data_IF_188899420086
#
_entry.id   IF_188899420086
#
_cell.length_a   1.000
_cell.length_b   1.000
_cell.length_c   1.000
_cell.angle_alpha   90.00
_cell.angle_beta   90.00
_cell.angle_gamma   90.00
#
_symmetry.space_group_name_H-M   'P 1'
#
loop_
_entity.id
_entity.type
_entity.pdbx_description
1 polymer ?
#
# COMPACT_ATOMS: atom_id res chain seq x y z
N UNK A 1 -16.06 7.68 11.93
CA UNK A 1 -15.05 6.92 10.92
C UNK A 1 -14.57 5.80 11.82
N UNK A 2 -14.47 4.54 10.60
CA UNK A 2 -13.81 3.59 11.29
C UNK A 2 -12.37 3.59 11.67
N UNK A 3 -11.52 3.22 12.47
CA UNK A 3 -10.16 3.20 12.78
C UNK A 3 -9.62 2.08 11.64
N UNK A 4 -8.64 3.13 10.72
CA UNK A 4 -7.78 2.40 10.18
C UNK A 4 -7.49 0.76 10.02
N UNK A 5 -7.50 0.14 9.19
CA UNK A 5 -7.25 -1.33 9.36
C UNK A 5 -5.54 -1.29 8.56
N UNK A 6 -4.96 -1.92 9.71
CA UNK A 6 -2.81 -2.70 9.07
C UNK A 6 -3.63 -3.73 8.29
N UNK A 7 -2.81 -3.92 6.82
CA UNK A 7 -2.78 -4.74 5.68
C UNK A 7 -1.22 -4.95 5.09
N UNK A 8 -0.94 -5.71 5.49
CA UNK A 8 0.20 -6.51 5.22
C UNK A 8 0.53 -7.30 3.65
N UNK A 9 1.35 -6.36 3.16
CA UNK A 9 1.70 -7.18 1.65
C UNK A 9 3.35 -7.82 1.06
N UNK A 10 3.40 -8.80 1.12
CA UNK A 10 4.59 -9.19 0.63
C UNK A 10 4.85 -9.38 -0.53
N UNK A 11 6.58 -8.73 -1.42
CA UNK A 11 6.67 -9.07 -2.14
C UNK A 11 6.06 -8.50 -3.35
N UNK A 12 5.94 -6.90 -2.21
CA UNK A 12 5.25 -5.54 -2.57
C UNK A 12 5.48 -4.86 -3.96
N UNK A 13 7.23 -4.63 -4.37
CA UNK A 13 7.81 -4.52 -5.16
C UNK A 13 7.66 -5.28 -6.58
N UNK A 14 6.98 -6.67 -6.33
CA UNK A 14 6.93 -7.37 -7.46
C UNK A 14 5.39 -7.05 -8.20
N UNK A 15 5.15 -7.67 -9.34
CA UNK A 15 4.09 -7.14 -10.69
C UNK A 15 2.95 -7.40 -9.79
N UNK A 16 2.59 -8.35 -9.05
CA UNK A 16 1.40 -8.81 -8.19
C UNK A 16 0.87 -8.10 -7.02
N UNK A 17 1.99 -7.70 -6.57
CA UNK A 17 2.50 -6.60 -5.59
C UNK A 17 1.54 -5.01 -5.91
N UNK A 18 2.54 -5.01 -6.73
CA UNK A 18 2.28 -3.49 -7.77
C UNK A 18 0.85 -3.17 -7.92
N UNK A 19 0.33 -4.09 -9.09
CA UNK A 19 -1.27 -4.54 -9.12
C UNK A 19 -1.83 -4.10 -7.96
N UNK A 20 -2.07 -4.52 -7.09
CA UNK A 20 -2.39 -4.90 -5.55
C UNK A 20 -3.03 -3.63 -5.18
N UNK A 21 -1.61 -3.14 -4.49
CA UNK A 21 -1.46 -2.54 -3.59
C UNK A 21 -2.17 -0.68 -4.06
N UNK A 22 -2.40 -0.61 -5.28
CA UNK A 22 -3.01 0.79 -5.91
C UNK A 22 -4.70 0.67 -5.36
N UNK A 23 -4.88 -0.79 -6.07
CA UNK A 23 -6.30 -1.54 -5.41
C UNK A 23 -6.90 -1.49 -4.07
N UNK A 24 -5.94 -1.89 -3.57
CA UNK A 24 -6.44 -1.92 -1.58
C UNK A 24 -6.18 0.20 -1.77
N UNK A 25 -5.29 0.70 -1.86
CA UNK A 25 -5.23 1.90 -1.33
C UNK A 25 -6.29 2.88 -1.63
N UNK A 26 -7.15 2.42 -3.43
CA UNK A 26 -7.66 2.93 -3.58
C UNK A 26 -9.65 2.33 -2.97
N UNK A 27 -9.70 1.54 -2.00
CA UNK A 27 -10.95 1.57 -0.98
C UNK A 27 -11.32 0.07 -1.84
N UNK A 28 -10.96 -0.47 -2.84
CA UNK A 28 -11.67 -1.73 -3.62
C UNK A 28 -11.53 -2.93 -2.53
N UNK A 29 -11.08 -2.92 -1.27
CA UNK A 29 -10.53 -4.21 -0.34
C UNK A 29 -12.09 -3.96 0.59
N UNK A 30 -11.87 -2.63 1.38
CA UNK A 30 -12.93 -2.54 2.65
C UNK A 30 -13.99 -1.28 2.41
N UNK A 31 -13.97 -0.90 1.08
CA UNK A 31 -15.09 -0.02 -0.02
C UNK A 31 -14.75 1.61 0.47
N UNK A 32 -15.50 2.38 -0.13
CA UNK A 32 -14.91 4.19 -0.13
C UNK A 32 -14.82 4.91 1.17
N UNK A 33 -15.54 4.10 2.10
CA UNK A 33 -15.11 4.37 3.38
C UNK A 33 -14.01 3.99 4.73
N UNK A 34 -13.49 2.60 4.02
CA UNK A 34 -12.85 1.66 4.46
C UNK A 34 -11.53 1.79 4.57
N UNK A 35 -10.66 2.84 5.54
CA UNK A 35 -9.36 3.34 5.52
C UNK A 35 -8.50 2.17 5.82
N UNK A 36 -7.07 2.28 5.23
CA UNK A 36 -5.78 1.37 5.64
C UNK A 36 -4.42 1.77 5.86
N UNK A 37 -3.76 0.72 6.36
CA UNK A 37 -3.07 1.28 6.68
C UNK A 37 -1.79 0.22 6.08
N UNK A 38 -0.99 0.75 5.10
CA UNK A 38 -0.10 -0.54 4.12
C UNK A 38 1.14 -0.74 4.70
N UNK A 39 1.65 -1.96 4.82
CA UNK A 39 2.98 -2.38 5.67
C UNK A 39 3.65 -3.49 4.64
N UNK A 40 4.20 -2.97 3.63
CA UNK A 40 4.47 -3.30 2.31
C UNK A 40 6.05 -4.27 2.77
N UNK A 41 6.27 -5.19 2.33
CA UNK A 41 7.39 -5.97 2.77
C UNK A 41 8.15 -6.69 1.29
N UNK A 42 9.67 -6.27 1.77
CA UNK A 42 10.18 -6.72 0.73
C UNK A 42 11.51 -7.32 0.78
N UNK A 43 12.30 -8.00 0.44
CA UNK A 43 13.84 -8.59 0.55
C UNK A 43 14.78 -7.56 0.19
N UNK A 44 15.74 -7.00 0.83
CA UNK A 44 16.74 -6.17 0.75
C UNK A 44 17.12 -5.35 -0.31
N UNK A 45 17.17 -6.49 -1.87
CA UNK A 45 17.83 -5.94 -2.90
C UNK A 45 16.41 -5.38 -3.76
N UNK A 46 15.24 -5.89 -3.17
CA UNK A 46 14.49 -4.95 -3.84
C UNK A 46 13.43 -3.54 -3.02
N UNK A 47 14.17 -3.39 -1.45
CA UNK A 47 13.93 -2.14 -1.05
C UNK A 47 13.95 -0.79 -1.88
N UNK A 48 14.75 -1.36 -3.14
CA UNK A 48 15.15 0.64 -3.81
C UNK A 48 13.66 0.53 -4.81
N UNK A 49 12.84 -0.35 -5.24
CA UNK A 49 12.16 -0.37 -6.42
C UNK A 49 10.45 -0.51 -5.12
N UNK A 50 10.94 -0.73 -3.95
CA UNK A 50 9.91 -1.04 -3.17
C UNK A 50 9.45 0.77 -2.97
N UNK A 51 10.56 1.51 -2.56
CA UNK A 51 10.73 3.01 -2.36
C UNK A 51 10.42 3.84 -3.31
N UNK A 52 9.78 2.82 -4.85
CA UNK A 52 9.47 3.91 -5.90
C UNK A 52 8.05 3.79 -5.77
N UNK A 53 7.66 2.53 -5.26
CA UNK A 53 5.96 2.17 -5.31
C UNK A 53 5.47 3.20 -4.48
N UNK A 54 6.06 3.24 -3.07
CA UNK A 54 5.78 4.41 -1.77
C UNK A 54 5.54 5.84 -2.51
N UNK A 55 6.47 5.92 -3.41
CA UNK A 55 6.74 7.76 -4.34
C UNK A 55 5.06 7.79 -4.91
N UNK A 56 5.01 6.72 -5.66
CA UNK A 56 3.97 6.73 -6.09
C UNK A 56 2.04 6.73 -5.64
N UNK A 57 2.49 5.90 -4.52
CA UNK A 57 1.23 5.66 -3.58
C UNK A 57 1.04 7.26 -2.87
N UNK A 58 2.19 7.81 -2.60
CA UNK A 58 2.31 9.24 -1.92
C UNK A 58 1.44 10.58 -3.11
N UNK A 59 1.60 10.41 -4.35
CA UNK A 59 1.39 10.88 -5.76
C UNK A 59 -0.24 10.88 -5.91
N UNK A 60 -0.98 9.76 -5.60
CA UNK A 60 -2.26 8.96 -6.11
C UNK A 60 -3.15 9.95 -4.48
N UNK A 61 -2.51 10.50 -3.97
CA UNK A 61 -3.08 10.96 -2.61
C UNK A 61 -4.72 10.38 -2.01
N UNK A 62 -4.51 9.07 -2.36
CA UNK A 62 -5.80 8.45 -1.87
C UNK A 62 -6.35 8.92 -0.33
N UNK A 63 -7.65 8.86 -0.41
CA UNK A 63 -8.47 9.31 0.82
C UNK A 63 -8.37 8.14 2.05
N UNK A 64 -8.64 7.30 1.53
CA UNK A 64 -8.70 5.67 2.10
C UNK A 64 -7.12 4.88 2.44
N UNK A 65 -6.66 5.88 1.95
CA UNK A 65 -4.73 5.50 3.06
C UNK A 65 -4.25 6.50 3.38
N UNK A 66 -4.06 5.46 5.04
CA UNK A 66 -3.85 5.99 5.83
C UNK A 66 -2.24 6.86 6.06
N UNK A 67 -1.48 5.34 6.45
CA UNK A 67 -0.60 5.32 6.76
C UNK A 67 0.56 4.10 5.91
N UNK A 68 1.83 4.51 5.17
CA UNK A 68 2.54 3.65 4.43
C UNK A 68 4.01 3.15 5.50
N UNK A 69 4.05 2.11 5.29
CA UNK A 69 4.97 1.65 5.85
C UNK A 69 5.78 0.40 5.25
N UNK A 70 7.40 0.77 4.91
CA UNK A 70 8.09 -0.37 3.78
C UNK A 70 8.88 -0.83 4.18
N UNK A 71 9.41 -1.97 4.25
CA UNK A 71 10.20 -2.75 5.35
C UNK A 71 10.65 -3.59 4.30
#
# INVERSE_FOLDING_TARGET
MTAPLNVAITGAAGQIGYALIFRVAAGALLGPDGRVNLHLLEITPALPALQGVVMELNDCAFPTLNRVVAT
#
